data_IF_295896188174
#
_entry.id   IF_295896188174
#
_cell.length_a   1.000
_cell.length_b   1.000
_cell.length_c   1.000
_cell.angle_alpha   90.00
_cell.angle_beta   90.00
_cell.angle_gamma   90.00
#
_symmetry.space_group_name_H-M   'P 1'
#
loop_
_entity.id
_entity.type
_entity.pdbx_description
1 polymer ?
#
# COMPACT_ATOMS: atom_id res chain seq x y z
N UNK A 1 2.33 16.13 -7.12
CA UNK A 1 1.91 15.53 -5.47
C UNK A 1 3.05 14.43 -5.36
N UNK A 2 3.85 14.07 -3.87
CA UNK A 2 4.94 13.05 -4.15
C UNK A 2 4.03 11.75 -3.90
N UNK A 3 4.67 10.73 -4.80
CA UNK A 3 4.06 9.46 -4.48
C UNK A 3 4.17 8.84 -3.38
N UNK A 4 3.44 8.15 -2.55
CA UNK A 4 3.76 8.01 -1.60
C UNK A 4 2.81 6.71 -0.74
N UNK A 5 3.31 5.76 -0.02
CA UNK A 5 2.51 4.69 -0.33
C UNK A 5 2.88 4.93 2.02
N UNK A 6 1.62 4.30 2.54
CA UNK A 6 1.66 4.22 3.98
C UNK A 6 0.44 3.13 3.88
N UNK A 7 0.21 2.20 5.38
CA UNK A 7 -0.50 1.86 5.73
C UNK A 7 -0.67 1.96 7.37
N UNK A 8 -1.82 1.21 7.79
CA UNK A 8 -2.66 0.82 8.91
C UNK A 8 -3.40 -0.56 9.52
N UNK A 9 -3.20 -1.17 10.64
CA UNK A 9 -3.97 -2.03 10.91
C UNK A 9 -4.79 -1.46 11.85
N UNK A 10 -6.54 -1.86 11.47
CA UNK A 10 -7.80 -1.59 12.03
C UNK A 10 -8.41 -3.17 11.95
N UNK A 11 -9.01 -3.47 13.08
CA UNK A 11 -9.67 -4.45 13.17
C UNK A 11 -9.40 -5.57 12.94
N UNK A 12 -7.77 -5.79 12.99
CA UNK A 12 -7.04 -7.12 11.70
C UNK A 12 -7.42 -7.04 11.16
N UNK A 13 -8.24 -5.98 9.71
CA UNK A 13 -7.67 -5.36 8.29
C UNK A 13 -5.92 -4.77 8.38
N UNK A 14 -5.72 -5.07 7.49
CA UNK A 14 -4.47 -3.97 6.84
C UNK A 14 -5.12 -3.11 6.08
N UNK A 15 -5.20 -1.99 6.00
CA UNK A 15 -5.53 -0.51 5.10
C UNK A 15 -4.14 -0.28 4.14
N UNK A 16 -3.70 -0.56 3.40
CA UNK A 16 -2.82 0.40 2.55
C UNK A 16 -2.78 1.34 1.10
N UNK A 17 -2.69 2.57 1.63
CA UNK A 17 -2.57 3.62 1.09
C UNK A 17 -1.83 4.40 -0.23
N UNK A 18 -2.36 4.05 -1.19
CA UNK A 18 -1.63 5.19 -2.43
C UNK A 18 -2.13 6.27 -2.57
N UNK A 19 -1.06 7.27 -2.59
CA UNK A 19 -1.10 8.56 -2.80
C UNK A 19 0.09 9.09 -4.17
N UNK A 20 -0.97 9.74 -5.17
CA UNK A 20 -0.14 10.43 -6.21
C UNK A 20 -0.17 9.03 -7.36
N UNK A 21 -0.06 9.17 -8.67
CA UNK A 21 0.27 7.68 -9.42
C UNK A 21 0.55 7.03 -8.98
N UNK A 22 0.12 5.43 -9.65
CA UNK A 22 0.85 4.38 -9.69
C UNK A 22 0.90 4.14 -11.17
N UNK A 23 2.66 3.66 -11.83
CA UNK A 23 2.95 3.70 -12.74
C UNK A 23 4.60 2.87 -12.79
N UNK A 24 4.89 2.38 -13.81
CA UNK A 24 5.42 1.61 -14.10
C UNK A 24 7.65 1.90 -13.38
N UNK A 25 7.23 3.59 -13.10
CA UNK A 25 8.56 3.99 -12.34
C UNK A 25 8.46 4.08 -10.69
N UNK A 26 7.40 3.11 -10.68
CA UNK A 26 7.19 3.19 -8.83
C UNK A 26 6.73 1.92 -7.97
N UNK A 27 6.33 1.12 -9.17
CA UNK A 27 5.96 -0.33 -8.72
C UNK A 27 7.01 -1.13 -7.90
N UNK A 28 7.85 -0.37 -8.27
CA UNK A 28 9.49 -1.95 -7.75
C UNK A 28 9.27 -1.10 -6.18
N UNK A 29 9.25 0.22 -6.04
CA UNK A 29 9.19 0.42 -4.41
C UNK A 29 8.20 0.24 -3.55
N UNK A 30 6.92 -0.12 -4.67
CA UNK A 30 5.87 -0.02 -3.62
C UNK A 30 5.59 -1.78 -3.48
N UNK A 31 6.53 -2.57 -4.47
CA UNK A 31 6.34 -4.11 -4.31
C UNK A 31 7.02 -4.96 -3.13
N UNK A 32 8.55 -3.98 -2.97
CA UNK A 32 9.11 -4.51 -1.56
C UNK A 32 8.83 -4.40 -0.21
N UNK A 33 7.71 -3.32 -0.46
CA UNK A 33 7.26 -2.49 0.76
C UNK A 33 6.30 -3.66 1.52
N UNK A 34 5.18 -3.76 0.12
CA UNK A 34 4.26 -4.64 0.09
C UNK A 34 4.19 -6.08 0.70
N UNK A 35 5.31 -6.92 -0.07
CA UNK A 35 5.61 -7.98 0.50
C UNK A 35 6.29 -7.81 2.16
N UNK A 36 6.87 -7.07 2.47
CA UNK A 36 7.24 -7.03 3.94
C UNK A 36 6.11 -7.04 5.24
N UNK A 37 4.94 -5.88 4.41
CA UNK A 37 3.96 -5.76 5.06
C UNK A 37 2.50 -7.21 5.43
N UNK A 38 2.63 -7.51 3.86
CA UNK A 38 1.81 -8.49 3.54
C UNK A 38 2.26 -9.92 4.55
N UNK A 39 3.28 -10.30 4.88
CA UNK A 39 3.83 -11.19 5.49
C UNK A 39 3.65 -10.49 6.82
N UNK A 40 3.19 -10.03 7.27
CA UNK A 40 3.05 -9.05 8.88
C UNK A 40 1.88 -9.30 9.18
N UNK A 41 0.36 -9.27 8.33
CA UNK A 41 -0.69 -9.53 8.50
C UNK A 41 -1.51 -10.84 7.68
N UNK A 42 -1.99 -11.56 7.91
CA UNK A 42 -2.50 -13.11 7.18
C UNK A 42 -3.98 -12.62 6.84
N UNK A 43 -4.63 -11.29 7.36
CA UNK A 43 -5.93 -11.60 7.82
C UNK A 43 -6.43 -10.31 6.15
N UNK A 44 -7.90 -10.00 6.07
CA UNK A 44 -8.40 -8.93 5.25
C UNK A 44 -7.25 -7.99 4.46
N UNK A 45 -6.83 -7.61 3.67
CA UNK A 45 -6.38 -6.15 3.06
C UNK A 45 -6.47 -5.23 1.91
N UNK A 46 -7.21 -4.14 2.44
CA UNK A 46 -7.90 -3.34 1.60
C UNK A 46 -6.71 -2.47 0.76
N UNK A 47 -6.88 -2.09 -0.25
CA UNK A 47 -6.29 -0.97 -1.09
C UNK A 47 -6.99 0.52 -1.00
N UNK A 48 -6.47 1.33 -0.72
CA UNK A 48 -6.99 2.67 -0.84
C UNK A 48 -6.47 3.25 -1.75
N UNK A 49 -6.92 3.28 -3.41
CA UNK A 49 -6.27 4.33 -3.75
C UNK A 49 -6.61 5.35 -4.33
N UNK A 50 -6.19 6.59 -3.94
CA UNK A 50 -6.92 7.86 -4.16
C UNK A 50 -5.94 8.61 -5.36
N UNK A 51 -6.28 8.30 -6.74
CA UNK A 51 -5.82 9.04 -7.78
C UNK A 51 -6.87 10.26 -8.25
N UNK A 52 -5.60 11.15 -8.47
CA UNK A 52 -6.17 12.47 -8.76
C UNK A 52 -6.89 12.54 -10.36
#
# INVERSE_FOLDING_TARGET
MENKMEYEIKEETLVVYFYGEIDGSNVSLYRNKLNVILAMNEDDVIFNVKTY
#
